data_IF_566942575881
#
_entry.id   IF_566942575881
#
_cell.length_a   1.000
_cell.length_b   1.000
_cell.length_c   1.000
_cell.angle_alpha   90.00
_cell.angle_beta   90.00
_cell.angle_gamma   90.00
#
_symmetry.space_group_name_H-M   'P 1'
#
loop_
_entity.id
_entity.type
_entity.pdbx_description
1 polymer ?
#
# COMPACT_ATOMS: atom_id res chain seq x y z
N UNK A 1 -17.46 9.81 -9.01
CA UNK A 1 -16.37 8.05 -8.90
C UNK A 1 -15.75 7.68 -9.71
N UNK A 2 -16.34 7.90 -11.17
CA UNK A 2 -15.67 7.20 -12.30
C UNK A 2 -13.86 7.79 -12.93
N UNK A 3 -14.26 9.38 -12.68
CA UNK A 3 -12.66 10.05 -12.31
C UNK A 3 -12.10 9.22 -11.54
N UNK A 4 -12.39 9.24 -10.09
CA UNK A 4 -11.03 8.36 -9.16
C UNK A 4 -10.96 7.24 -9.32
N UNK A 5 -11.64 6.26 -9.57
CA UNK A 5 -11.48 4.96 -10.33
C UNK A 5 -10.55 4.82 -10.91
N UNK A 6 -10.37 5.54 -12.32
CA UNK A 6 -9.50 5.98 -13.44
C UNK A 6 -8.12 6.17 -13.00
N UNK A 7 -8.31 7.41 -12.29
CA UNK A 7 -7.26 7.93 -11.93
C UNK A 7 -6.42 7.49 -11.14
N UNK A 8 -6.91 6.60 -9.88
CA UNK A 8 -6.01 5.70 -9.17
C UNK A 8 -5.78 4.55 -9.63
N UNK A 9 -6.31 3.80 -11.11
CA UNK A 9 -6.28 3.03 -11.80
C UNK A 9 -4.55 3.46 -12.72
N UNK A 10 -4.88 4.39 -12.66
CA UNK A 10 -3.34 5.36 -13.24
C UNK A 10 -2.09 5.39 -12.83
N UNK A 11 -2.59 6.44 -11.58
CA UNK A 11 -1.66 6.64 -10.68
C UNK A 11 -1.29 6.19 -9.24
N UNK A 12 -1.54 4.77 -8.92
CA UNK A 12 -1.31 4.03 -7.60
C UNK A 12 0.06 3.95 -7.51
N UNK A 13 1.18 3.65 -9.00
CA UNK A 13 2.15 3.31 -8.83
C UNK A 13 3.14 5.04 -7.93
N UNK A 14 2.57 5.78 -9.00
CA UNK A 14 3.53 7.12 -8.50
C UNK A 14 2.82 7.57 -6.99
N UNK A 15 1.70 7.51 -6.68
CA UNK A 15 1.37 7.55 -5.56
C UNK A 15 2.12 6.54 -4.33
N UNK A 16 2.46 5.68 -4.78
CA UNK A 16 3.30 4.92 -3.74
C UNK A 16 4.51 5.00 -3.98
N UNK A 17 5.26 5.42 -5.20
CA UNK A 17 6.70 6.07 -4.61
C UNK A 17 6.97 6.93 -4.20
N UNK A 18 6.35 7.91 -4.28
CA UNK A 18 6.43 9.24 -3.89
C UNK A 18 5.92 9.40 -2.33
N UNK A 19 4.99 8.94 -1.98
CA UNK A 19 4.64 8.62 -0.41
C UNK A 19 6.03 7.84 -0.21
N UNK A 20 6.48 6.93 -0.40
CA UNK A 20 7.84 6.47 0.23
C UNK A 20 9.09 7.47 0.25
N UNK A 21 8.96 8.21 -0.76
CA UNK A 21 10.11 8.78 -1.11
C UNK A 21 10.14 9.96 0.15
N UNK A 22 8.38 10.59 0.21
CA UNK A 22 8.18 11.44 1.34
C UNK A 22 8.80 11.35 2.51
N UNK A 23 7.95 10.08 3.36
CA UNK A 23 8.34 9.02 4.40
C UNK A 23 9.98 8.88 4.70
N UNK A 24 10.49 8.87 3.67
CA UNK A 24 12.20 8.70 3.85
C UNK A 24 12.75 10.21 3.72
N UNK A 25 12.06 11.40 3.02
CA UNK A 25 12.87 12.15 3.35
C UNK A 25 12.78 12.83 4.74
N UNK A 26 11.79 12.49 5.10
CA UNK A 26 11.09 13.21 6.23
C UNK A 26 11.38 12.29 7.11
N UNK A 27 12.24 10.95 7.58
CA UNK A 27 13.40 10.14 8.15
C UNK A 27 14.80 11.11 7.97
N UNK A 28 15.21 10.85 7.35
CA UNK A 28 16.06 11.51 7.08
C UNK A 28 16.37 13.12 7.40
N UNK A 29 15.40 13.80 7.71
CA UNK A 29 15.75 15.00 8.18
C UNK A 29 15.24 15.18 9.28
N UNK A 30 14.60 14.02 10.08
CA UNK A 30 14.61 14.03 11.57
C UNK A 30 15.69 13.20 12.10
N UNK A 31 16.78 12.92 11.28
CA UNK A 31 17.86 12.43 11.80
C UNK A 31 17.83 10.35 12.12
N UNK A 32 16.24 10.42 11.77
CA UNK A 32 16.23 8.74 11.77
C UNK A 32 16.88 7.68 10.71
N UNK A 33 17.66 7.48 11.21
CA UNK A 33 18.94 6.49 10.37
C UNK A 33 17.28 5.31 9.33
N UNK A 34 16.78 5.53 8.31
CA UNK A 34 16.53 4.79 7.43
C UNK A 34 17.53 3.59 6.91
N UNK A 35 19.14 4.04 6.96
CA UNK A 35 20.13 3.05 6.58
C UNK A 35 19.74 1.64 7.66
N UNK A 36 19.34 1.34 6.60
CA UNK A 36 19.51 -0.43 6.97
C UNK A 36 19.84 -1.00 7.60
N UNK A 37 18.54 -1.58 8.65
CA UNK A 37 18.56 -2.49 9.09
C UNK A 37 19.24 -3.68 9.02
N UNK A 38 20.78 -3.70 8.76
CA UNK A 38 21.63 -4.89 8.67
C UNK A 38 20.45 -5.69 10.02
N UNK A 39 20.62 -7.01 9.41
CA UNK A 39 20.21 -8.27 10.12
C UNK A 39 20.70 -8.49 11.18
N UNK A 40 20.89 -7.59 12.10
CA UNK A 40 21.60 -8.07 13.54
C UNK A 40 20.35 -8.69 14.55
N UNK A 41 19.96 -9.82 13.62
CA UNK A 41 19.04 -10.65 14.45
C UNK A 41 18.95 -11.48 13.58
N UNK A 42 20.62 -12.03 13.52
CA UNK A 42 20.37 -13.92 13.00
C UNK A 42 19.08 -14.89 14.21
N UNK A 43 18.20 -14.87 13.48
CA UNK A 43 17.50 -16.01 13.90
C UNK A 43 18.12 -17.32 13.50
N UNK A 44 18.72 -18.61 14.36
CA UNK A 44 18.99 -19.68 13.97
C UNK A 44 18.73 -20.36 12.49
N UNK A 45 19.26 -20.09 11.37
CA UNK A 45 18.53 -20.31 10.56
C UNK A 45 19.09 -22.33 10.76
N UNK A 46 17.70 -22.90 11.04
CA UNK A 46 17.56 -24.64 10.85
C UNK A 46 18.14 -24.98 10.00
N UNK A 47 19.34 -25.36 9.35
CA UNK A 47 20.01 -25.90 8.16
C UNK A 47 19.50 -27.25 7.81
N UNK A 48 18.47 -26.94 6.86
CA UNK A 48 17.64 -27.85 5.75
C UNK A 48 16.73 -27.19 5.68
N UNK A 49 15.97 -25.93 6.03
CA UNK A 49 14.18 -25.68 5.12
C UNK A 49 14.79 -24.53 4.27
N UNK A 50 14.93 -25.55 3.06
CA UNK A 50 14.81 -24.58 1.27
C UNK A 50 13.44 -23.81 1.69
N UNK A 51 13.45 -22.50 2.08
CA UNK A 51 12.34 -21.80 2.07
C UNK A 51 12.55 -20.79 0.99
N UNK A 52 12.00 -20.71 -0.30
CA UNK A 52 12.37 -20.24 -1.56
C UNK A 52 11.84 -18.97 -2.13
N UNK A 53 11.16 -18.20 -0.66
CA UNK A 53 10.65 -17.00 -0.48
C UNK A 53 12.01 -15.98 -0.35
N UNK A 54 12.57 -15.51 -0.85
CA UNK A 54 13.65 -14.34 -0.09
C UNK A 54 12.63 -12.90 0.60
N UNK A 55 13.37 -12.98 2.23
CA UNK A 55 12.21 -12.22 2.27
C UNK A 55 11.95 -10.79 1.78
N UNK A 56 11.50 -9.83 1.73
CA UNK A 56 10.55 -8.67 0.92
C UNK A 56 11.49 -8.16 1.92
N UNK A 57 12.30 -6.74 1.38
CA UNK A 57 12.90 -5.80 1.89
C UNK A 57 11.77 -4.89 2.22
N UNK A 58 11.80 -4.37 3.23
CA UNK A 58 10.77 -2.88 4.28
C UNK A 58 10.17 -2.06 2.87
N UNK A 59 10.73 -1.73 2.19
CA UNK A 59 10.37 -1.12 1.05
C UNK A 59 9.29 -1.53 0.24
N UNK A 60 9.79 -2.96 -0.08
CA UNK A 60 8.72 -3.45 -0.80
C UNK A 60 7.91 -3.76 -0.36
N UNK A 61 7.71 -3.99 1.20
CA UNK A 61 6.58 -4.59 1.91
C UNK A 61 5.75 -3.39 1.81
N UNK A 62 6.07 -2.28 2.19
CA UNK A 62 5.30 -1.25 2.24
C UNK A 62 4.65 -0.64 1.27
N UNK A 63 5.59 -0.86 -0.13
CA UNK A 63 4.72 -1.03 -1.47
C UNK A 63 3.54 -1.70 -1.50
N UNK A 64 3.30 -2.98 -1.64
CA UNK A 64 2.77 -4.29 -1.35
C UNK A 64 1.54 -3.77 -0.69
N UNK A 65 1.68 -3.17 0.51
CA UNK A 65 0.71 -2.84 1.59
C UNK A 65 -0.09 -1.71 1.20
N UNK A 66 0.38 -0.36 0.80
CA UNK A 66 -0.42 0.07 0.56
C UNK A 66 -0.80 0.03 -0.99
N UNK A 67 -0.38 -0.78 -1.72
CA UNK A 67 -1.66 -1.15 -3.01
C UNK A 67 -2.51 -1.77 -2.98
N UNK A 68 -2.39 -2.46 -1.84
CA UNK A 68 -3.47 -3.77 -1.38
C UNK A 68 -4.43 -3.02 -0.64
N UNK A 69 -4.08 -1.74 -0.43
CA UNK A 69 -4.62 -0.65 0.46
C UNK A 69 -5.56 -0.22 -0.75
N UNK A 70 -5.11 0.26 -1.76
CA UNK A 70 -5.88 1.38 -2.62
C UNK A 70 -6.65 0.60 -3.51
N UNK A 71 -6.66 -0.86 -3.53
CA UNK A 71 -7.20 -1.65 -4.29
C UNK A 71 -8.60 -2.26 -3.71
N UNK A 72 -8.31 -2.09 -2.50
CA UNK A 72 -9.62 -2.38 -1.17
C UNK A 72 -10.43 -1.49 -1.05
N UNK A 73 -10.03 -0.15 -1.25
CA UNK A 73 -10.42 0.94 -0.70
C UNK A 73 -11.30 1.13 -2.32
N UNK A 74 -10.62 1.38 -3.55
CA UNK A 74 -11.32 1.09 -4.98
C UNK A 74 -12.37 0.09 -5.03
N UNK A 75 -12.51 -1.17 -4.44
CA UNK A 75 -13.07 -2.26 -4.16
C UNK A 75 -14.67 -1.49 -3.36
N UNK A 76 -14.49 -1.10 -2.28
CA UNK A 76 -15.59 -0.82 -1.35
C UNK A 76 -16.02 0.67 -2.22
N UNK A 77 -15.35 1.28 -2.55
CA UNK A 77 -15.58 2.55 -3.07
C UNK A 77 -17.20 2.28 -4.16
N UNK A 78 -17.33 1.28 -5.12
CA UNK A 78 -17.51 0.55 -5.83
C UNK A 78 -19.09 0.05 -5.07
N UNK A 79 -19.08 -0.53 -3.71
CA UNK A 79 -20.65 -0.55 -2.93
C UNK A 79 -21.26 0.85 -2.49
N UNK A 80 -19.97 1.75 -2.21
CA UNK A 80 -20.67 2.77 -1.60
C UNK A 80 -21.98 3.66 -2.64
N UNK A 81 -20.91 3.74 -3.28
CA UNK A 81 -21.97 4.32 -4.50
C UNK A 81 -23.20 3.36 -5.22
N UNK A 82 -22.81 2.23 -5.25
CA UNK A 82 -24.16 1.76 -6.02
C UNK A 82 -24.93 1.86 -4.31
N UNK A 83 -25.27 1.51 -3.53
CA UNK A 83 -25.85 1.72 -1.97
C UNK A 83 -26.35 3.29 -2.50
N UNK A 84 -25.42 4.82 -2.53
CA UNK A 84 -25.95 5.90 -3.00
C UNK A 84 -26.71 6.36 -4.11
N UNK A 85 -26.97 5.65 -4.79
CA UNK A 85 -27.67 5.78 -6.19
C UNK A 85 -29.13 5.29 -5.51
N UNK A 86 -29.16 3.66 -4.98
CA UNK A 86 -30.36 3.22 -4.88
C UNK A 86 -31.12 4.20 -3.77
N UNK A 87 -30.34 4.37 -2.66
CA UNK A 87 -30.95 5.42 -1.58
C UNK A 87 -31.42 6.66 -2.31
N UNK A 88 -30.98 7.39 -3.26
CA UNK A 88 -31.30 8.70 -4.44
C UNK A 88 -32.27 8.19 -5.36
N UNK A 89 -32.49 7.46 -5.91
CA UNK A 89 -33.95 6.65 -6.35
C UNK A 89 -34.90 6.29 -5.65
N UNK A 90 -34.74 6.07 -4.54
CA UNK A 90 -35.94 5.64 -3.63
C UNK A 90 -36.59 7.24 -2.54
N UNK A 91 -35.54 7.93 -3.26
CA UNK A 91 -36.11 9.43 -2.55
C UNK A 91 -37.02 10.64 -3.41
N UNK A 92 -36.92 9.60 -4.53
CA UNK A 92 -37.16 9.99 -6.36
C UNK A 92 -38.23 9.69 -6.50
N UNK A 93 -39.15 9.37 -5.96
CA UNK A 93 -40.04 8.28 -5.96
C UNK A 93 -41.66 8.50 -5.08
#
# INVERSE_FOLDING_TARGET
MRSLKVFLKDKRYDIVEEALQFAKDACEEMGILVAKRRTVRRKKIIPGEKVADEPLTLDQELKRSMLEYIEGFNKKSVHVVKAWNLYRRGLQS
#
